data_IF_092672790792
#
_entry.id   IF_092672790792
#
_cell.length_a   1.000
_cell.length_b   1.000
_cell.length_c   1.000
_cell.angle_alpha   90.00
_cell.angle_beta   90.00
_cell.angle_gamma   90.00
#
_symmetry.space_group_name_H-M   'P 1'
#
loop_
_entity.id
_entity.type
_entity.pdbx_description
1 polymer ?
#
# COMPACT_ATOMS: atom_id res chain seq x y z
N UNK A 1 23.83 -13.95 25.93
CA UNK A 1 23.01 -15.08 24.56
C UNK A 1 22.35 -14.10 23.92
N UNK A 2 23.00 -13.67 22.83
CA UNK A 2 21.91 -12.84 21.83
C UNK A 2 21.54 -13.79 20.68
N UNK A 3 19.84 -13.30 20.69
CA UNK A 3 19.04 -13.91 20.02
C UNK A 3 19.30 -13.61 18.39
N UNK A 4 19.84 -14.52 17.79
CA UNK A 4 20.15 -14.65 16.17
C UNK A 4 18.36 -14.43 15.50
N UNK A 5 18.51 -12.89 14.97
CA UNK A 5 17.45 -12.63 14.67
C UNK A 5 17.57 -13.15 12.95
N UNK A 6 16.22 -14.52 12.80
CA UNK A 6 15.80 -14.67 12.27
C UNK A 6 15.73 -13.56 10.50
N UNK A 7 16.86 -13.12 10.03
CA UNK A 7 16.57 -12.25 8.85
C UNK A 7 15.16 -12.80 8.30
N UNK A 8 13.89 -11.93 8.66
CA UNK A 8 13.23 -12.07 8.22
C UNK A 8 13.42 -11.86 6.35
N UNK A 9 13.03 -12.77 5.36
CA UNK A 9 13.21 -12.27 3.95
C UNK A 9 12.17 -11.32 3.58
N UNK A 10 12.53 -10.14 3.13
CA UNK A 10 11.61 -9.21 2.76
C UNK A 10 12.50 -8.57 1.45
N UNK A 11 11.50 -7.95 0.49
CA UNK A 11 11.73 -7.13 -0.73
C UNK A 11 11.84 -5.73 -0.35
N UNK A 12 12.93 -5.32 -1.08
CA UNK A 12 13.42 -3.62 -0.58
C UNK A 12 13.19 -3.14 -1.37
N UNK A 13 11.51 -2.37 -0.63
CA UNK A 13 10.89 -1.89 -1.81
C UNK A 13 11.14 -0.18 -2.25
N UNK A 14 12.12 -0.01 -1.47
CA UNK A 14 12.73 1.50 -0.81
C UNK A 14 14.01 1.90 -1.82
N UNK A 15 14.46 0.88 -2.24
CA UNK A 15 15.21 1.14 -3.91
C UNK A 15 14.84 1.26 -5.09
N UNK A 16 13.58 0.86 -5.16
CA UNK A 16 12.33 0.75 -5.94
C UNK A 16 11.83 2.29 -6.37
N UNK A 17 11.98 2.61 -5.02
CA UNK A 17 11.39 4.00 -5.12
C UNK A 17 12.19 5.51 -5.22
N UNK A 18 13.18 5.13 -5.29
CA UNK A 18 14.12 6.38 -5.15
C UNK A 18 14.24 6.18 -7.42
N UNK A 19 14.24 5.16 -7.53
CA UNK A 19 14.36 5.04 -9.40
C UNK A 19 13.12 6.11 -9.52
N UNK A 20 11.65 5.52 -8.80
CA UNK A 20 10.99 6.02 -8.56
C UNK A 20 10.79 7.87 -8.84
N UNK A 21 11.59 8.82 -8.04
CA UNK A 21 11.55 9.76 -7.74
C UNK A 21 12.06 10.73 -8.83
N UNK A 22 12.81 10.23 -9.53
CA UNK A 22 13.11 10.80 -10.94
C UNK A 22 12.20 10.48 -12.34
N UNK A 23 10.94 10.05 -11.93
CA UNK A 23 10.34 9.92 -13.12
C UNK A 23 8.67 10.83 -12.48
N UNK A 24 8.69 11.34 -11.22
CA UNK A 24 7.89 12.04 -10.71
C UNK A 24 7.52 13.49 -11.67
N UNK A 25 5.98 13.77 -12.11
CA UNK A 25 6.21 15.00 -12.61
C UNK A 25 4.99 15.35 -12.41
N UNK A 26 4.12 16.53 -13.00
CA UNK A 26 3.53 17.07 -12.14
C UNK A 26 1.86 16.27 -12.94
N UNK A 27 2.14 15.89 -14.17
CA UNK A 27 0.94 15.14 -14.61
C UNK A 27 0.82 13.56 -13.67
N UNK A 28 1.83 12.97 -12.74
CA UNK A 28 1.39 12.13 -11.80
C UNK A 28 1.00 12.60 -10.44
N UNK A 29 1.41 13.87 -10.19
CA UNK A 29 0.81 14.58 -8.91
C UNK A 29 -0.70 14.23 -8.93
N UNK A 30 -1.45 15.26 -10.44
CA UNK A 30 -2.39 15.73 -10.44
C UNK A 30 -3.28 14.42 -10.79
N UNK A 31 -2.34 13.24 -11.26
CA UNK A 31 -3.13 12.16 -11.14
C UNK A 31 -3.43 11.43 -9.75
N UNK A 32 -2.66 11.51 -9.29
CA UNK A 32 -2.96 11.05 -7.66
C UNK A 32 -3.76 12.00 -6.79
N UNK A 33 -3.74 13.43 -6.81
CA UNK A 33 -4.65 14.14 -6.64
C UNK A 33 -6.56 14.07 -6.96
N UNK A 34 -6.18 13.70 -8.43
CA UNK A 34 -7.41 13.26 -8.61
C UNK A 34 -8.18 11.63 -8.51
N UNK A 35 -6.95 10.96 -8.48
CA UNK A 35 -7.34 9.65 -7.15
C UNK A 35 -8.26 9.91 -5.67
N UNK A 36 -7.10 10.63 -4.86
CA UNK A 36 -7.68 10.84 -3.86
C UNK A 36 -9.00 11.40 -3.64
N UNK A 37 -9.29 12.65 -4.79
CA UNK A 37 -10.49 12.96 -4.55
C UNK A 37 -11.61 12.19 -5.02
N UNK A 38 -11.71 11.31 -6.74
CA UNK A 38 -12.45 10.20 -6.22
C UNK A 38 -12.89 9.83 -5.36
N UNK A 39 -11.64 9.00 -4.59
CA UNK A 39 -12.16 7.81 -3.44
C UNK A 39 -12.81 8.14 -2.01
N UNK A 40 -12.00 10.07 -1.34
CA UNK A 40 -12.20 10.32 -0.44
C UNK A 40 -13.23 11.68 -0.13
N UNK A 41 -13.31 12.62 -1.44
CA UNK A 41 -13.54 13.46 -1.34
C UNK A 41 -13.05 14.96 -1.17
N UNK A 42 -13.54 16.07 -0.55
CA UNK A 42 -12.81 17.09 -0.21
C UNK A 42 -12.17 16.61 1.01
N UNK A 43 -10.74 16.78 0.98
CA UNK A 43 -9.99 16.80 1.96
C UNK A 43 -9.25 17.57 2.95
N UNK A 44 -9.51 18.85 2.34
CA UNK A 44 -8.96 20.04 2.77
C UNK A 44 -9.37 20.12 4.17
N UNK A 45 -8.15 20.90 4.59
CA UNK A 45 -8.02 21.07 6.40
C UNK A 45 -8.29 19.61 7.23
N UNK A 46 -8.46 18.44 6.88
CA UNK A 46 -8.33 17.30 7.47
C UNK A 46 -6.62 16.90 8.24
N UNK A 47 -6.53 16.38 8.87
CA UNK A 47 -5.56 15.26 9.30
C UNK A 47 -5.30 13.57 8.87
N UNK A 48 -3.95 13.59 7.66
CA UNK A 48 -4.01 12.87 6.86
C UNK A 48 -2.78 12.00 7.35
N UNK A 49 -3.18 10.88 7.42
CA UNK A 49 -2.05 9.68 8.04
C UNK A 49 -1.44 8.89 6.74
N UNK A 50 -0.48 8.84 6.00
CA UNK A 50 0.14 7.57 5.55
C UNK A 50 0.81 7.08 5.46
N UNK A 51 0.26 5.81 6.23
CA UNK A 51 0.87 4.61 6.18
C UNK A 51 1.35 3.58 5.41
N UNK A 52 2.99 3.91 5.32
CA UNK A 52 3.91 3.14 4.46
C UNK A 52 3.80 4.10 2.87
N UNK A 53 4.32 4.90 3.03
CA UNK A 53 4.62 6.50 2.43
C UNK A 53 5.20 6.06 0.84
N UNK A 54 5.91 4.90 0.88
CA UNK A 54 7.09 4.88 -0.34
C UNK A 54 7.29 5.64 -1.00
N UNK A 55 6.96 6.38 -1.89
CA UNK A 55 7.74 7.47 -2.50
C UNK A 55 7.18 8.87 -2.10
N UNK A 56 6.14 9.28 -1.18
CA UNK A 56 5.76 9.85 -0.74
C UNK A 56 4.47 10.73 -1.53
N UNK A 57 3.83 10.13 -3.07
CA UNK A 57 3.51 10.73 -4.01
C UNK A 57 2.04 10.66 -3.56
N UNK A 58 1.39 9.82 -2.23
CA UNK A 58 0.69 10.18 -1.88
C UNK A 58 0.02 11.03 -1.01
N UNK A 59 1.21 11.54 -0.52
CA UNK A 59 1.03 12.63 0.92
C UNK A 59 1.63 14.33 0.62
N UNK A 60 2.24 13.40 -0.85
CA UNK A 60 2.43 15.33 -1.79
C UNK A 60 0.73 15.57 -2.58
N UNK A 61 0.25 14.79 -2.78
CA UNK A 61 -1.19 15.18 -3.28
C UNK A 61 -2.20 15.23 -2.29
N UNK A 62 -2.25 14.58 -0.73
CA UNK A 62 -2.57 14.78 -0.15
C UNK A 62 -2.51 16.25 0.66
N UNK A 63 -1.10 17.20 0.46
CA UNK A 63 -0.84 18.12 1.07
C UNK A 63 -1.01 19.13 0.09
N UNK A 64 -1.08 18.79 -1.11
CA UNK A 64 -1.17 19.82 -1.90
C UNK A 64 -3.08 20.05 -2.58
N UNK A 65 -3.90 18.99 -2.03
CA UNK A 65 -5.36 19.13 -1.89
C UNK A 65 -5.59 19.88 -0.35
N UNK A 66 -4.57 20.68 0.38
CA UNK A 66 -4.91 21.33 1.49
C UNK A 66 -5.30 20.54 3.12
N UNK A 67 -4.58 18.61 2.62
CA UNK A 67 -4.85 18.48 3.99
C UNK A 67 -3.42 18.66 5.30
N UNK A 68 -3.60 18.66 6.57
CA UNK A 68 -2.33 18.05 7.27
C UNK A 68 -1.73 16.94 7.17
N UNK A 69 -0.98 16.79 6.34
CA UNK A 69 -0.02 15.25 6.38
C UNK A 69 0.65 15.05 7.43
N UNK A 70 0.68 13.60 8.01
CA UNK A 70 1.91 12.87 8.53
C UNK A 70 2.39 11.72 7.77
N UNK A 71 3.05 11.43 7.57
CA UNK A 71 4.00 10.01 7.26
C UNK A 71 4.49 9.16 7.83
N UNK A 72 4.93 7.88 7.71
CA UNK A 72 5.36 6.79 7.88
C UNK A 72 5.88 5.88 6.93
N UNK A 73 7.35 5.51 7.15
CA UNK A 73 7.22 4.09 6.56
C UNK A 73 8.59 3.05 6.95
N UNK A 74 8.08 1.59 7.25
CA UNK A 74 9.14 0.63 7.82
C UNK A 74 10.44 0.82 7.25
N UNK A 75 10.37 1.08 5.52
CA UNK A 75 12.05 1.27 4.63
C UNK A 75 12.31 2.63 5.09
N UNK A 76 13.83 2.96 5.72
CA UNK A 76 14.39 3.72 5.60
C UNK A 76 14.63 4.71 4.42
N UNK A 77 14.38 4.27 3.34
CA UNK A 77 14.95 4.48 2.24
C UNK A 77 13.33 4.92 1.48
N UNK A 78 11.88 4.39 1.78
CA UNK A 78 11.05 5.48 1.55
C UNK A 78 10.94 6.57 2.28
N UNK A 79 11.12 6.47 3.53
CA UNK A 79 11.08 7.64 4.01
C UNK A 79 12.18 8.66 3.35
N UNK A 80 13.39 8.25 3.45
CA UNK A 80 14.60 9.44 2.58
C UNK A 80 13.75 9.87 1.24
N UNK A 81 13.16 8.76 0.64
CA UNK A 81 12.43 9.00 -0.79
C UNK A 81 11.57 10.47 -0.59
N UNK A 82 10.26 9.98 0.58
CA UNK A 82 9.38 10.89 0.74
C UNK A 82 9.95 12.73 1.46
N UNK A 83 11.07 12.64 2.35
CA UNK A 83 11.76 13.66 2.70
C UNK A 83 12.23 14.51 1.43
N UNK A 84 13.11 13.79 0.35
CA UNK A 84 13.20 14.36 -0.97
C UNK A 84 12.66 14.61 -1.55
N UNK A 85 11.06 14.08 -1.88
CA UNK A 85 10.29 14.64 -2.45
C UNK A 85 9.93 16.51 -2.03
N UNK A 86 9.19 15.63 -0.31
CA UNK A 86 9.28 17.35 0.20
C UNK A 86 10.15 18.34 0.01
N UNK A 87 11.73 18.00 -0.36
CA UNK A 87 12.43 19.27 -0.68
C UNK A 87 12.56 19.67 -1.48
N UNK A 88 12.03 18.87 -2.97
CA UNK A 88 11.95 19.22 -4.33
C UNK A 88 10.93 20.07 -4.48
N UNK A 89 9.92 20.52 -3.79
CA UNK A 89 8.44 20.84 -3.60
C UNK A 89 8.42 22.33 -2.71
N UNK A 90 9.48 22.22 -1.86
CA UNK A 90 9.62 23.25 -0.82
C UNK A 90 8.60 22.96 -0.12
N UNK A 91 8.15 22.04 0.30
CA UNK A 91 6.89 21.63 1.44
C UNK A 91 7.81 20.56 2.14
N UNK A 92 6.96 20.84 3.54
CA UNK A 92 7.25 20.25 5.00
C UNK A 92 5.96 19.83 5.19
N UNK A 93 6.14 18.02 5.90
CA UNK A 93 5.45 17.49 7.01
C UNK A 93 6.14 17.02 7.50
N UNK A 94 5.33 15.78 8.43
CA UNK A 94 5.78 15.49 9.38
C UNK A 94 6.06 13.68 9.07
N UNK A 95 7.47 13.14 8.27
CA UNK A 95 7.73 12.30 8.10
C UNK A 95 8.99 11.56 9.14
N UNK A 96 8.58 10.13 9.10
CA UNK A 96 9.19 8.93 9.99
C UNK A 96 9.74 7.25 9.59
N UNK A 97 10.33 6.95 10.36
CA UNK A 97 10.51 5.72 10.18
C UNK A 97 9.43 5.02 11.70
N UNK A 98 8.70 4.03 11.07
CA UNK A 98 7.45 3.49 11.82
C UNK A 98 6.79 2.45 10.96
N UNK A 99 6.47 1.19 11.80
CA UNK A 99 6.04 -0.20 11.34
C UNK A 99 4.32 0.04 11.76
N UNK A 100 3.76 -0.62 10.53
CA UNK A 100 1.91 -0.70 10.78
C UNK A 100 1.64 -1.92 12.07
N UNK A 101 3.01 -2.69 12.42
CA UNK A 101 3.18 -4.03 13.47
C UNK A 101 3.15 -3.27 14.77
N UNK A 102 3.43 -2.29 14.68
CA UNK A 102 3.27 -1.70 16.39
C UNK A 102 2.97 -0.55 17.09
N UNK A 103 1.77 -1.15 17.56
CA UNK A 103 0.40 -0.55 18.22
C UNK A 103 1.08 0.37 18.85
N UNK A 104 1.90 0.36 19.54
CA UNK A 104 2.59 1.17 20.60
C UNK A 104 2.98 3.09 19.91
N UNK A 105 3.87 2.20 18.65
CA UNK A 105 4.36 3.67 17.91
C UNK A 105 2.84 4.16 17.04
N UNK A 106 1.65 3.60 16.81
CA UNK A 106 0.89 3.80 15.92
C UNK A 106 -0.13 4.49 17.05
N UNK A 107 -0.02 4.08 18.20
CA UNK A 107 -1.15 5.09 19.47
C UNK A 107 -0.41 6.59 19.92
N UNK A 108 0.92 6.14 19.93
CA UNK A 108 1.58 7.50 19.93
C UNK A 108 1.67 8.71 18.92
N UNK A 109 1.33 8.07 17.64
CA UNK A 109 1.20 9.28 16.70
C UNK A 109 -0.11 10.05 16.55
N UNK A 110 -1.10 9.37 17.50
CA UNK A 110 -2.51 10.15 17.95
C UNK A 110 -3.69 9.36 16.75
N UNK A 111 -4.64 10.11 16.62
CA UNK A 111 -5.67 10.49 15.75
C UNK A 111 -5.71 11.61 14.30
N UNK A 112 -6.28 10.95 13.62
CA UNK A 112 -6.46 11.39 12.18
C UNK A 112 -8.15 11.39 11.76
N UNK A 113 -7.89 12.53 10.76
CA UNK A 113 -9.49 12.34 10.26
C UNK A 113 -9.35 11.20 9.24
N UNK A 114 -8.11 11.10 8.11
CA UNK A 114 -8.18 9.99 7.37
C UNK A 114 -6.99 9.49 8.00
N UNK A 115 -7.15 7.93 7.59
CA UNK A 115 -5.68 6.95 7.76
C UNK A 115 -5.90 6.22 6.13
N UNK A 116 -4.54 6.60 5.93
CA UNK A 116 -4.82 5.95 3.98
C UNK A 116 -3.19 4.61 4.51
N UNK A 117 -3.62 3.27 3.97
CA UNK A 117 -2.37 2.34 3.56
C UNK A 117 -2.97 1.74 2.55
N UNK A 118 -2.36 2.50 1.36
CA UNK A 118 -2.34 1.78 -0.01
C UNK A 118 -1.38 0.72 -0.21
N UNK A 119 -1.35 -0.58 -0.27
CA UNK A 119 -0.37 -1.65 -1.32
C UNK A 119 0.46 -1.99 0.07
N UNK A 120 0.56 -1.65 1.20
CA UNK A 120 1.17 -1.86 2.51
C UNK A 120 0.75 -3.38 3.05
N UNK A 121 -0.50 -2.86 3.76
CA UNK A 121 -0.83 -4.43 4.95
C UNK A 121 -0.52 -5.56 4.52
N UNK A 122 -0.89 -5.72 3.03
CA UNK A 122 -0.80 -7.33 2.64
C UNK A 122 0.68 -7.35 2.57
N UNK A 123 1.95 -6.85 2.74
CA UNK A 123 3.68 -6.86 2.76
C UNK A 123 4.38 -7.25 4.04
N UNK A 124 3.35 -7.08 5.10
CA UNK A 124 3.65 -7.23 6.30
C UNK A 124 4.39 -8.66 7.04
N UNK A 125 3.55 -9.90 6.11
CA UNK A 125 3.69 -11.11 6.78
C UNK A 125 2.65 -11.46 8.02
N UNK A 126 2.01 -10.33 8.51
CA UNK A 126 0.46 -10.47 9.65
C UNK A 126 -0.28 -9.44 8.99
N UNK A 127 -1.02 -9.64 8.12
CA UNK A 127 -1.87 -8.66 7.31
C UNK A 127 -3.07 -8.54 8.53
N UNK A 128 -3.24 -9.71 8.99
CA UNK A 128 -5.03 -9.34 10.17
C UNK A 128 -4.28 -8.52 11.24
N UNK A 129 -3.09 -8.67 11.36
CA UNK A 129 -2.33 -7.60 12.44
C UNK A 129 -2.09 -6.18 12.08
N UNK A 130 -1.90 -5.99 11.32
CA UNK A 130 -1.87 -4.67 10.67
C UNK A 130 -3.40 -4.18 10.16
N UNK A 131 -4.10 -4.98 9.98
CA UNK A 131 -5.18 -4.67 9.73
C UNK A 131 -5.75 -3.95 11.26
N UNK A 132 -5.49 -4.83 12.44
CA UNK A 132 -6.11 -4.34 13.65
C UNK A 132 -5.68 -2.81 14.11
N UNK A 133 -4.19 -2.90 14.29
CA UNK A 133 -3.04 -2.06 14.73
C UNK A 133 -3.46 -0.42 13.89
N UNK A 134 -3.56 -0.71 11.99
CA UNK A 134 -4.12 0.98 11.63
C UNK A 134 -5.29 0.88 11.57
N UNK A 135 -6.56 0.43 12.60
CA UNK A 135 -7.42 1.23 13.05
C UNK A 135 -7.57 1.90 14.21
N UNK A 136 -6.50 1.61 15.02
CA UNK A 136 -5.35 2.65 16.46
C UNK A 136 -5.73 4.13 15.50
N UNK A 137 -4.76 4.30 14.85
CA UNK A 137 -4.88 5.95 14.69
C UNK A 137 -5.87 6.69 13.47
N UNK A 138 -6.91 5.65 13.51
CA UNK A 138 -8.48 6.38 13.06
C UNK A 138 -9.48 7.06 13.55
N UNK A 139 -9.68 8.43 13.80
CA UNK A 139 -10.64 9.10 14.65
C UNK A 139 -12.20 8.56 14.65
N UNK A 140 -12.85 8.55 15.71
CA UNK A 140 -13.98 8.07 15.69
C UNK A 140 -15.04 9.19 14.38
N UNK A 141 -15.35 8.22 13.89
CA UNK A 141 -16.33 9.08 12.56
C UNK A 141 -15.19 9.27 11.41
N UNK A 142 -13.86 9.16 11.70
CA UNK A 142 -12.94 9.35 10.56
C UNK A 142 -12.91 8.04 9.21
N UNK A 143 -11.90 7.97 8.49
CA UNK A 143 -12.10 7.46 7.07
C UNK A 143 -10.95 6.48 7.29
N UNK A 144 -10.76 5.36 6.83
CA UNK A 144 -9.53 4.46 6.76
C UNK A 144 -9.72 3.59 5.17
N UNK A 145 -8.61 4.18 4.51
CA UNK A 145 -8.44 4.18 2.60
C UNK A 145 -7.34 2.28 2.79
N UNK A 146 -7.35 1.74 2.71
CA UNK A 146 -7.07 0.68 2.08
C UNK A 146 -6.71 0.23 0.69
N UNK A 147 -5.66 -0.76 0.65
CA UNK A 147 -5.63 -1.54 -0.91
C UNK A 147 -5.36 -2.46 -0.18
N UNK A 148 -5.80 -3.65 -0.75
CA UNK A 148 -5.49 -5.46 -0.24
C UNK A 148 -5.61 -6.21 -1.50
N UNK A 149 -4.71 -6.71 -1.95
CA UNK A 149 -4.18 -7.95 -3.38
C UNK A 149 -5.49 -9.26 -3.14
N UNK A 150 -6.21 -9.26 -3.83
CA UNK A 150 -7.62 -9.81 -4.42
C UNK A 150 -6.63 -11.49 -4.09
N UNK A 151 -7.40 -12.86 -3.24
CA UNK A 151 -7.21 -13.49 -2.97
C UNK A 151 -7.92 -14.32 -3.96
N UNK A 152 -6.62 -15.12 -5.28
CA UNK A 152 -7.57 -15.74 -6.40
C UNK A 152 -7.51 -17.79 -6.21
N UNK A 153 -7.23 -17.83 -4.96
CA UNK A 153 -6.68 -19.38 -4.92
C UNK A 153 -5.63 -19.89 -5.02
N UNK A 154 -5.50 -20.82 -5.45
CA UNK A 154 -4.37 -21.64 -6.16
C UNK A 154 -3.46 -20.65 -6.71
N UNK A 155 -4.18 -19.86 -7.79
CA UNK A 155 -3.16 -18.54 -8.28
C UNK A 155 -2.02 -18.02 -7.17
N UNK A 156 -2.67 -17.38 -6.33
CA UNK A 156 -2.74 -16.72 -5.17
C UNK A 156 -1.39 -17.01 -4.61
N UNK A 157 -1.50 -18.98 -4.21
CA UNK A 157 -0.78 -19.76 -3.54
C UNK A 157 1.05 -20.25 -4.53
N UNK A 158 0.29 -20.12 -5.81
CA UNK A 158 1.74 -20.08 -6.82
C UNK A 158 2.19 -18.64 -6.62
N UNK A 159 1.94 -17.73 -6.75
CA UNK A 159 2.33 -16.61 -6.36
C UNK A 159 3.23 -16.12 -5.36
N UNK A 160 2.97 -16.82 -3.92
CA UNK A 160 3.52 -16.55 -2.63
C UNK A 160 4.74 -17.53 -2.91
N UNK A 161 4.54 -18.37 -3.42
CA UNK A 161 5.95 -19.21 -3.59
C UNK A 161 7.20 -18.86 -4.75
N UNK A 162 6.16 -18.13 -5.74
CA UNK A 162 7.29 -17.79 -6.48
C UNK A 162 8.03 -16.50 -5.94
N UNK A 163 7.41 -15.78 -5.23
CA UNK A 163 7.67 -14.13 -4.72
C UNK A 163 8.84 -14.76 -3.58
N UNK A 164 8.45 -15.66 -2.83
CA UNK A 164 9.54 -16.10 -1.71
C UNK A 164 10.51 -16.73 -2.56
N UNK A 165 11.03 -17.53 -3.17
CA UNK A 165 11.80 -18.01 -4.30
C UNK A 165 12.86 -16.89 -5.08
N UNK A 166 12.21 -16.09 -5.50
CA UNK A 166 12.69 -14.75 -5.94
C UNK A 166 13.55 -13.49 -4.90
N UNK A 167 13.38 -14.16 -3.64
CA UNK A 167 13.79 -13.29 -2.51
C UNK A 167 14.75 -14.16 -1.89
N UNK A 168 15.34 -15.46 -2.07
CA UNK A 168 15.82 -16.30 -1.74
C UNK A 168 17.56 -15.77 -1.84
N UNK A 169 17.80 -15.41 -2.89
CA UNK A 169 19.40 -14.70 -3.35
C UNK A 169 19.46 -14.41 -4.75
N UNK A 170 20.57 -14.02 -5.42
CA UNK A 170 20.60 -13.73 -6.81
C UNK A 170 20.11 -15.00 -7.68
N UNK A 171 20.52 -16.32 -7.60
CA UNK A 171 19.85 -17.30 -8.60
C UNK A 171 18.30 -17.31 -8.33
N UNK A 172 17.93 -17.16 -7.43
CA UNK A 172 16.37 -17.36 -7.05
C UNK A 172 15.71 -16.19 -8.08
N UNK A 173 16.29 -15.07 -7.82
CA UNK A 173 15.92 -13.58 -8.91
C UNK A 173 16.11 -13.90 -10.07
N UNK A 174 17.26 -14.24 -10.58
CA UNK A 174 17.97 -14.60 -12.15
C UNK A 174 16.96 -15.79 -12.79
N UNK A 175 16.31 -16.80 -11.96
CA UNK A 175 15.95 -17.91 -12.14
C UNK A 175 14.04 -17.55 -12.43
N UNK A 176 13.38 -16.91 -11.53
CA UNK A 176 12.03 -16.48 -11.66
C UNK A 176 12.28 -15.19 -12.41
N UNK A 177 12.94 -14.65 -12.72
CA UNK A 177 13.21 -13.45 -13.83
C UNK A 177 13.03 -13.90 -15.45
N UNK A 178 13.70 -15.30 -15.48
CA UNK A 178 13.80 -15.49 -16.69
C UNK A 178 12.61 -17.10 -17.04
N UNK A 179 11.97 -17.07 -15.93
CA UNK A 179 10.54 -18.07 -16.16
C UNK A 179 9.55 -17.08 -16.44
N UNK A 180 9.74 -15.65 -15.81
CA UNK A 180 8.05 -15.23 -15.99
C UNK A 180 8.37 -14.54 -17.33
N UNK A 181 9.44 -14.39 -17.62
CA UNK A 181 9.77 -12.97 -18.90
C UNK A 181 9.37 -13.22 -20.09
N UNK A 182 8.80 -14.62 -20.56
CA UNK A 182 7.25 -14.42 -21.54
C UNK A 182 6.09 -14.25 -21.34
N UNK A 183 5.85 -14.29 -19.86
CA UNK A 183 4.13 -13.96 -19.48
C UNK A 183 4.67 -12.17 -19.70
N UNK A 184 5.48 -11.23 -19.18
CA UNK A 184 5.34 -10.23 -19.05
C UNK A 184 6.10 -9.61 -20.57
N UNK A 185 6.64 -10.13 -21.70
CA UNK A 185 6.73 -9.88 -23.33
C UNK A 185 5.56 -9.94 -23.79
N UNK A 186 4.43 -11.25 -23.30
CA UNK A 186 3.22 -11.27 -24.01
C UNK A 186 2.13 -9.92 -23.29
N UNK A 187 2.24 -9.47 -22.38
CA UNK A 187 1.60 -8.34 -21.80
C UNK A 187 2.32 -7.02 -22.37
N UNK A 188 3.35 -7.10 -22.25
CA UNK A 188 3.75 -5.82 -23.38
C UNK A 188 3.21 -5.61 -24.63
N UNK A 189 3.31 -7.13 -25.38
CA UNK A 189 2.66 -6.65 -26.60
C UNK A 189 1.30 -6.69 -26.68
N UNK A 190 0.52 -6.99 -25.58
CA UNK A 190 -1.42 -7.18 -25.27
C UNK A 190 -1.30 -5.42 -25.26
N UNK A 191 -0.58 -4.73 -24.82
CA UNK A 191 -0.55 -3.56 -23.95
C UNK A 191 -0.53 -2.51 -24.82
N UNK A 192 0.60 -2.91 -25.87
CA UNK A 192 1.36 -2.18 -27.21
C UNK A 192 0.13 -2.16 -28.32
N UNK A 193 -0.93 -3.31 -28.48
CA UNK A 193 -1.58 -3.67 -29.43
C UNK A 193 -3.03 -3.05 -28.72
N UNK A 194 -3.19 -2.91 -27.84
CA UNK A 194 -4.58 -2.34 -26.64
C UNK A 194 -4.32 -1.02 -26.40
N UNK A 195 -3.37 -0.28 -26.85
CA UNK A 195 -3.18 1.21 -26.77
C UNK A 195 -3.31 1.81 -25.10
N UNK A 196 -3.28 0.68 -24.25
CA UNK A 196 -3.85 1.10 -22.68
C UNK A 196 -2.21 1.71 -22.28
N UNK A 197 -3.05 3.10 -21.62
CA UNK A 197 -1.77 4.02 -20.73
C UNK A 197 -1.43 3.51 -19.91
N UNK A 198 -0.07 3.99 -19.52
CA UNK A 198 0.71 3.24 -18.27
C UNK A 198 0.09 3.87 -17.11
N UNK A 199 -0.57 2.88 -16.45
CA UNK A 199 -1.01 3.12 -15.26
C UNK A 199 -0.14 3.25 -14.33
N UNK A 200 0.00 4.46 -13.11
CA UNK A 200 0.94 5.21 -12.10
C UNK A 200 2.57 5.61 -13.25
N UNK A 201 2.56 5.57 -14.41
CA UNK A 201 3.78 5.86 -14.88
C UNK A 201 4.89 5.12 -14.68
N UNK A 202 5.07 3.82 -14.15
CA UNK A 202 6.36 3.46 -13.64
C UNK A 202 6.78 2.28 -14.99
N UNK A 203 8.56 2.16 -14.68
CA UNK A 203 8.76 1.56 -16.29
C UNK A 203 7.79 0.35 -16.24
N UNK A 204 7.68 -0.39 -17.42
CA UNK A 204 7.36 -1.78 -17.22
C UNK A 204 7.89 -2.76 -16.31
N UNK A 205 9.18 -2.74 -16.55
CA UNK A 205 10.14 -3.62 -15.75
C UNK A 205 10.39 -3.31 -14.63
N UNK A 206 10.34 -1.96 -14.19
CA UNK A 206 10.30 -1.65 -12.43
C UNK A 206 8.61 -2.67 -11.68
N UNK A 207 7.46 -2.16 -12.86
CA UNK A 207 6.52 -2.95 -12.08
C UNK A 207 6.99 -4.42 -12.58
N UNK A 208 7.69 -5.37 -13.30
CA UNK A 208 7.75 -6.67 -12.96
C UNK A 208 8.41 -7.06 -11.97
N UNK A 209 9.63 -6.24 -11.73
CA UNK A 209 10.61 -6.41 -11.00
C UNK A 209 9.92 -6.06 -9.44
N UNK A 210 8.84 -5.41 -9.51
CA UNK A 210 8.27 -5.27 -7.87
C UNK A 210 7.35 -6.41 -7.89
N UNK A 211 6.03 -6.33 -9.00
CA UNK A 211 5.35 -7.92 -9.19
C UNK A 211 6.37 -9.42 -8.45
N UNK A 212 7.59 -9.39 -9.05
CA UNK A 212 7.98 -11.25 -8.57
C UNK A 212 8.80 -10.68 -7.40
N UNK A 213 8.88 -9.34 -7.12
CA UNK A 213 9.51 -8.87 -5.71
C UNK A 213 8.49 -8.78 -4.78
N UNK A 214 7.82 -8.28 -4.71
CA UNK A 214 6.76 -7.90 -3.47
C UNK A 214 6.43 -8.68 -2.41
N UNK A 215 7.64 -9.32 -1.74
CA UNK A 215 7.31 -10.22 -0.50
C UNK A 215 7.76 -9.77 0.43
N UNK A 216 6.93 -9.85 2.03
CA UNK A 216 6.00 -10.97 2.37
C UNK A 216 4.96 -11.13 1.23
N UNK A 217 4.22 -11.55 0.50
CA UNK A 217 2.95 -11.74 0.09
C UNK A 217 2.21 -12.18 0.43
N UNK A 218 0.67 -11.66 0.95
CA UNK A 218 -0.81 -11.62 1.21
C UNK A 218 -1.40 -11.25 0.47
N UNK A 219 -2.93 -12.27 0.92
CA UNK A 219 -4.05 -11.89 0.07
C UNK A 219 -5.17 -12.07 1.33
N UNK A 220 -6.37 -11.65 0.30
CA UNK A 220 -7.37 -11.51 0.94
C UNK A 220 -9.07 -11.63 0.29
N UNK A 221 -10.40 -12.56 0.35
CA UNK A 221 -10.83 -12.03 0.06
C UNK A 221 -11.89 -10.44 0.23
N UNK A 222 -12.52 -9.74 -0.92
CA UNK A 222 -13.29 -8.94 -0.25
C UNK A 222 -13.88 -8.70 0.92
N UNK A 223 -14.55 -10.30 0.97
CA UNK A 223 -15.79 -10.00 1.97
C UNK A 223 -15.19 -10.12 3.31
N UNK A 224 -14.26 -11.42 3.71
CA UNK A 224 -13.58 -11.05 4.82
C UNK A 224 -12.94 -9.79 5.02
N UNK A 225 -12.07 -8.90 4.34
CA UNK A 225 -11.83 -8.18 4.75
C UNK A 225 -13.13 -6.79 5.59
N UNK A 226 -14.03 -7.14 4.59
CA UNK A 226 -14.78 -5.52 5.10
C UNK A 226 -15.76 -6.46 6.24
N UNK A 227 -15.71 -7.93 6.72
CA UNK A 227 -15.86 -8.80 7.96
C UNK A 227 -15.29 -8.07 8.83
N UNK A 228 -13.85 -8.30 8.82
CA UNK A 228 -12.92 -8.34 9.83
C UNK A 228 -13.13 -6.65 10.22
N UNK A 229 -13.33 -5.87 9.39
CA UNK A 229 -13.48 -4.35 9.55
C UNK A 229 -14.39 -3.59 10.37
N UNK A 230 -15.58 -4.56 9.62
CA UNK A 230 -17.23 -4.35 10.22
C UNK A 230 -17.21 -4.84 12.15
N UNK A 231 -16.09 -6.35 12.37
CA UNK A 231 -15.84 -6.20 13.64
C UNK A 231 -14.84 -5.51 14.55
N UNK A 232 -14.61 -4.37 14.00
CA UNK A 232 -13.64 -3.49 14.32
C UNK A 232 -14.19 -1.96 14.68
N UNK A 233 -16.24 -2.33 14.40
CA UNK A 233 -16.40 -0.86 14.58
C UNK A 233 -16.30 0.10 13.12
N UNK A 234 -15.84 -0.15 12.48
CA UNK A 234 -16.36 -0.30 11.11
C UNK A 234 -16.85 -0.43 9.92
N UNK A 235 -17.59 1.04 9.27
CA UNK A 235 -18.75 0.89 7.97
C UNK A 235 -18.38 1.04 7.12
N UNK A 236 -18.63 -0.08 6.13
CA UNK A 236 -18.21 0.31 4.60
C UNK A 236 -18.75 1.78 3.68
N UNK A 237 -17.80 2.42 3.31
CA UNK A 237 -18.63 3.47 2.96
C UNK A 237 -18.00 3.51 0.97
N UNK A 238 -17.16 2.92 0.93
CA UNK A 238 -16.73 2.71 -0.83
C UNK A 238 -15.73 1.72 -1.05
N UNK A 239 -15.91 0.49 -2.19
CA UNK A 239 -15.52 0.01 -2.38
C UNK A 239 -15.21 0.06 -4.11
N UNK A 240 -13.88 -0.48 -4.70
CA UNK A 240 -13.27 -0.50 -5.92
C UNK A 240 -13.00 -2.22 -5.83
N UNK A 241 -13.53 -3.00 -6.10
CA UNK A 241 -13.48 -4.15 -6.45
C UNK A 241 -12.87 -4.91 -7.90
N UNK A 242 -12.00 -5.63 -7.73
CA UNK A 242 -11.27 -6.20 -8.97
C UNK A 242 -12.50 -7.04 -9.60
N UNK A 243 -13.01 -6.65 -10.65
CA UNK A 243 -13.93 -7.89 -11.60
C UNK A 243 -15.23 -7.03 -10.69
N UNK A 244 -15.61 -6.25 -10.00
CA UNK A 244 -16.88 -5.67 -9.43
C UNK A 244 -17.54 -6.95 -8.61
N UNK A 245 -16.78 -7.70 -7.88
CA UNK A 245 -17.38 -9.05 -7.24
C UNK A 245 -16.14 -9.08 -5.56
N UNK A 246 -17.58 -9.72 -4.59
CA UNK A 246 -17.08 -9.92 -3.57
C UNK A 246 -16.16 -11.40 -3.45
N UNK A 247 -16.78 -12.06 -4.42
CA UNK A 247 -15.71 -13.49 -4.74
C UNK A 247 -14.84 -13.08 -5.04
N UNK A 248 -14.44 -12.45 -6.26
CA UNK A 248 -13.54 -12.16 -7.21
C UNK A 248 -12.34 -12.83 -7.72
N UNK A 249 -12.35 -13.12 -8.67
CA UNK A 249 -11.24 -14.33 -9.43
C UNK A 249 -10.19 -13.66 -9.85
N UNK A 250 -10.17 -12.15 -9.95
CA UNK A 250 -9.14 -11.57 -10.86
C UNK A 250 -7.68 -10.77 -10.51
N UNK A 251 -7.03 -11.00 -10.85
CA UNK A 251 -5.82 -10.38 -10.27
C UNK A 251 -6.03 -9.03 -9.65
N UNK A 252 -5.12 -8.36 -9.34
CA UNK A 252 -5.06 -7.05 -8.80
C UNK A 252 -5.81 -6.60 -7.00
N UNK A 253 -5.39 -5.38 -6.83
CA UNK A 253 -5.78 -4.67 -5.75
C UNK A 253 -7.39 -4.21 -5.53
N UNK A 254 -7.96 -4.74 -4.49
CA UNK A 254 -9.41 -4.25 -3.70
C UNK A 254 -9.42 -3.18 -3.37
N UNK A 255 -9.77 -1.94 -3.12
CA UNK A 255 -9.37 -1.16 -2.43
C UNK A 255 -11.06 -0.43 -1.74
N UNK A 256 -10.64 -0.05 -0.61
CA UNK A 256 -11.95 -0.12 0.84
C UNK A 256 -11.74 1.35 1.61
N UNK A 257 -12.95 2.13 1.15
CA UNK A 257 -12.85 3.19 2.69
C UNK A 257 -14.16 2.47 3.14
N UNK A 258 -13.42 2.72 4.36
CA UNK A 258 -14.22 2.60 5.82
C UNK A 258 -14.67 3.93 6.66
N UNK A 259 -15.30 3.78 7.14
CA UNK A 259 -15.92 5.03 8.42
C UNK A 259 -15.16 4.10 9.65
N UNK A 260 -14.69 4.54 10.87
CA UNK A 260 -15.22 4.02 11.97
C UNK A 260 -16.41 4.96 12.79
N UNK A 261 -17.09 3.90 12.94
CA UNK A 261 -18.54 4.37 13.58
C UNK A 261 -18.07 4.94 15.69
N UNK A 262 -19.17 6.36 15.72
CA UNK A 262 -18.51 6.92 16.73
C UNK A 262 -18.65 6.40 18.04
N UNK A 263 -19.22 5.49 17.91
CA UNK A 263 -19.96 4.25 19.33
C UNK A 263 -19.31 3.20 19.56
N UNK A 264 -18.40 2.97 19.72
CA UNK A 264 -18.36 1.39 20.58
C UNK A 264 -17.34 1.36 21.53
N UNK A 265 -17.94 1.44 22.63
CA UNK A 265 -17.30 0.65 23.79
C UNK A 265 -16.14 -0.52 23.47
N UNK A 266 -14.86 0.04 23.95
CA UNK A 266 -13.68 -0.78 24.42
C UNK A 266 -14.11 -2.34 25.01
N UNK A 267 -14.76 -2.93 23.91
CA UNK A 267 -14.93 -4.34 24.10
C UNK A 267 -13.55 -5.62 24.98
N UNK A 268 -13.08 -5.35 26.21
CA UNK A 268 -12.04 -5.95 26.86
C UNK A 268 -12.54 -7.17 26.69
N UNK A 269 -11.82 -7.64 25.18
CA UNK A 269 -11.47 -9.09 26.05
C UNK A 269 -9.59 -9.76 25.67
#
# INVERSE_FOLDING_TARGET
MASRSHTEVRFKFGQNWQRFLSSVNEQRVLAAEKALTTVLGNIRGKTFLDAGCGSGLSSLAAHRLGAHVAAFDYDTQSVACTKELQRCHGLSWRTEEGSVLDANYLTKLGQFDIVSSWGVLHHTGKMYEAFRNIAIPVKPGGLLFISIYNDQGFLSLYWKVVKRIYNTGWFGRVFMTLIHLPYVGGRFVVRKITRRPIERGMSLWVDYIDWLGGYPFEVAKPRDVIEFFAGLGFTVVKTNLVGGSLVGRRSGNNEFVFRKNHDQPERHR
#
